data_IF_429772013270
#
_entry.id   IF_429772013270
#
_cell.length_a   1.000
_cell.length_b   1.000
_cell.length_c   1.000
_cell.angle_alpha   90.00
_cell.angle_beta   90.00
_cell.angle_gamma   90.00
#
_symmetry.space_group_name_H-M   'P 1'
#
loop_
_entity.id
_entity.type
_entity.pdbx_description
1 polymer ?
#
# COMPACT_ATOMS: atom_id res chain seq x y z
N UNK A 1 5.82 2.81 7.14
CA UNK A 1 5.32 1.80 6.40
C UNK A 1 5.33 0.21 6.97
N UNK A 2 4.16 -0.23 7.29
CA UNK A 2 3.67 -1.39 7.67
C UNK A 2 3.45 -2.84 6.93
N UNK A 3 4.40 -3.87 6.80
CA UNK A 3 4.38 -5.00 6.29
C UNK A 3 3.45 -5.88 6.44
N UNK A 4 3.43 -6.08 7.61
CA UNK A 4 2.15 -6.93 7.79
C UNK A 4 0.92 -6.58 8.15
N UNK A 5 0.52 -5.43 7.57
CA UNK A 5 -0.94 -5.27 7.37
C UNK A 5 -1.23 -5.37 5.59
N UNK A 6 0.24 -4.85 4.92
CA UNK A 6 0.01 -4.74 3.55
C UNK A 6 -0.23 -6.61 3.11
N UNK A 7 0.45 -7.40 3.76
CA UNK A 7 0.50 -8.82 3.99
C UNK A 7 -0.58 -9.60 4.26
N UNK A 8 -1.84 -8.96 5.19
CA UNK A 8 -2.87 -9.23 5.68
C UNK A 8 -3.82 -8.88 4.35
N UNK A 9 -3.65 -7.62 3.77
CA UNK A 9 -4.70 -7.62 2.78
C UNK A 9 -4.04 -8.38 1.81
N UNK A 10 -3.20 -8.76 1.33
CA UNK A 10 -2.79 -9.51 0.17
C UNK A 10 -3.67 -10.75 0.34
N UNK A 11 -3.40 -11.47 1.31
CA UNK A 11 -4.13 -12.68 2.07
C UNK A 11 -5.65 -12.63 2.60
N UNK A 12 -6.21 -11.44 1.92
CA UNK A 12 -7.82 -11.54 1.46
C UNK A 12 -8.32 -11.32 3.12
N UNK A 13 -7.34 -10.59 3.84
CA UNK A 13 -8.17 -10.67 5.21
C UNK A 13 -8.34 -8.87 5.33
N UNK A 14 -9.65 -8.73 6.16
CA UNK A 14 -9.75 -7.32 6.19
C UNK A 14 -9.36 -6.74 7.56
N UNK A 15 -8.67 -5.68 7.26
CA UNK A 15 -7.49 -4.82 7.91
C UNK A 15 -8.38 -4.02 9.41
N UNK A 16 -7.63 -3.77 10.90
CA UNK A 16 -8.25 -2.90 11.38
C UNK A 16 -6.58 -2.60 11.64
N UNK A 17 -6.55 -1.47 11.63
CA UNK A 17 -5.29 -0.65 12.03
C UNK A 17 -5.46 0.78 12.10
N UNK A 18 -3.91 1.11 13.30
CA UNK A 18 -4.07 2.72 13.48
C UNK A 18 -3.32 3.64 11.89
N UNK A 19 -3.47 4.59 11.90
CA UNK A 19 -2.71 5.27 10.78
C UNK A 19 -1.44 5.09 10.67
N UNK A 20 -0.45 5.17 12.02
CA UNK A 20 0.74 4.99 12.06
C UNK A 20 1.14 3.74 11.09
N UNK A 21 2.11 4.16 10.27
CA UNK A 21 2.54 3.51 8.95
C UNK A 21 2.10 2.65 7.85
N UNK A 22 0.53 3.10 7.98
CA UNK A 22 -0.62 2.33 7.10
C UNK A 22 -1.07 3.37 5.79
N UNK A 23 -0.48 4.47 6.09
CA UNK A 23 -1.54 5.38 5.30
C UNK A 23 -1.65 5.61 3.68
N UNK A 24 -0.42 5.08 3.25
CA UNK A 24 -0.52 5.04 1.89
C UNK A 24 -1.45 3.85 1.48
N UNK A 25 -2.11 2.78 2.24
CA UNK A 25 -3.31 1.82 1.92
C UNK A 25 -4.51 1.28 2.60
N UNK A 26 -3.81 2.00 3.86
CA UNK A 26 -5.41 1.98 4.56
C UNK A 26 -6.49 2.93 4.55
N UNK A 27 -7.58 3.19 4.13
CA UNK A 27 -8.37 4.61 3.51
C UNK A 27 -9.41 3.69 5.01
N UNK A 28 -9.82 4.52 5.91
CA UNK A 28 -10.84 4.46 6.58
C UNK A 28 -12.14 4.38 5.87
N UNK A 29 -13.08 2.86 5.86
CA UNK A 29 -14.08 2.06 5.34
C UNK A 29 -14.13 2.15 4.07
N UNK A 30 -13.07 2.60 3.32
CA UNK A 30 -12.56 1.71 1.86
C UNK A 30 -11.83 0.59 1.83
N UNK A 31 -10.33 0.80 2.07
CA UNK A 31 -9.79 -0.40 2.48
C UNK A 31 -9.62 -0.92 3.80
N UNK A 32 -9.33 -0.16 5.09
CA UNK A 32 -9.37 -0.60 6.15
C UNK A 32 -10.54 -0.16 6.71
N UNK A 33 -10.47 -0.58 8.34
CA UNK A 33 -11.18 -0.10 9.18
C UNK A 33 -10.08 1.06 10.19
N UNK A 34 -9.91 2.30 10.19
CA UNK A 34 -8.82 2.74 10.41
C UNK A 34 -9.53 4.35 11.84
N UNK A 35 -9.72 3.46 12.80
CA UNK A 35 -10.08 4.36 14.22
C UNK A 35 -9.41 5.08 14.28
N UNK A 36 -10.25 6.64 14.51
CA UNK A 36 -9.51 7.56 15.14
C UNK A 36 -8.45 8.27 16.14
N UNK A 37 -8.87 7.10 17.32
CA UNK A 37 -7.90 6.94 18.30
C UNK A 37 -7.19 5.33 18.89
N UNK A 38 -6.24 5.37 18.71
CA UNK A 38 -5.04 4.05 19.13
C UNK A 38 -5.61 3.12 20.71
N UNK A 39 -7.02 3.83 21.16
CA UNK A 39 -7.47 3.31 22.37
C UNK A 39 -8.44 1.90 22.10
N UNK A 40 -7.97 0.90 23.01
CA UNK A 40 -8.72 -0.65 23.18
C UNK A 40 -10.10 -0.48 22.90
N UNK A 41 -11.16 0.61 23.35
CA UNK A 41 -12.54 0.99 23.23
C UNK A 41 -12.79 1.45 21.72
N UNK A 42 -11.75 2.13 20.86
CA UNK A 42 -11.76 2.67 19.88
C UNK A 42 -11.78 1.52 18.39
N UNK A 43 -10.06 0.46 18.94
CA UNK A 43 -10.25 -0.47 18.23
C UNK A 43 -11.44 -1.42 17.92
N UNK A 44 -11.75 -1.52 19.40
CA UNK A 44 -13.02 -2.66 19.75
C UNK A 44 -14.31 -2.20 18.89
N UNK A 45 -14.76 -1.06 19.29
CA UNK A 45 -15.59 0.25 18.31
C UNK A 45 -15.64 -0.50 16.41
N UNK A 46 -14.28 0.01 15.95
CA UNK A 46 -13.95 -0.93 14.68
C UNK A 46 -14.03 -2.52 14.20
N UNK A 47 -13.73 -2.68 15.51
CA UNK A 47 -13.67 -4.57 14.95
C UNK A 47 -15.45 -4.84 14.87
N UNK A 48 -15.76 -5.12 16.04
CA UNK A 48 -17.34 -5.26 15.89
C UNK A 48 -17.99 -5.18 14.95
N UNK A 49 -18.19 -4.54 13.88
CA UNK A 49 -18.82 -4.79 13.24
C UNK A 49 -18.73 -5.67 12.33
N UNK A 50 -17.07 -5.64 12.06
CA UNK A 50 -16.85 -6.77 11.38
C UNK A 50 -16.83 -7.98 11.85
N UNK A 51 -17.12 -8.17 13.13
CA UNK A 51 -17.44 -9.30 13.63
C UNK A 51 -19.16 -9.77 13.72
N UNK A 52 -19.86 -9.19 13.47
CA UNK A 52 -21.59 -9.39 12.94
C UNK A 52 -21.85 -9.15 11.75
N UNK A 53 -21.55 -8.71 10.69
CA UNK A 53 -21.45 -8.52 9.44
C UNK A 53 -20.66 -9.77 8.55
N UNK A 54 -20.85 -10.62 8.05
CA UNK A 54 -19.47 -11.27 7.23
C UNK A 54 -19.70 -10.45 6.02
N UNK A 55 -21.07 -10.34 5.37
CA UNK A 55 -20.41 -9.49 4.11
C UNK A 55 -20.03 -7.82 4.28
N UNK A 56 -19.89 -7.05 5.20
CA UNK A 56 -18.99 -6.08 5.34
C UNK A 56 -17.91 -6.49 5.04
N UNK A 57 -17.60 -7.30 6.31
CA UNK A 57 -15.40 -7.95 6.44
C UNK A 57 -15.50 -8.19 5.08
N UNK A 58 -16.40 -9.01 4.69
CA UNK A 58 -15.90 -9.48 2.96
C UNK A 58 -15.50 -8.36 1.71
N UNK A 59 -16.30 -7.36 2.13
CA UNK A 59 -16.52 -6.42 0.74
C UNK A 59 -15.00 -5.27 1.26
N UNK A 60 -14.83 -5.43 2.66
CA UNK A 60 -13.57 -4.69 3.25
C UNK A 60 -12.52 -5.35 2.58
N UNK A 61 -12.49 -6.77 3.00
CA UNK A 61 -11.13 -7.37 2.37
C UNK A 61 -10.87 -7.39 1.17
N UNK A 62 -11.72 -7.63 0.23
CA UNK A 62 -11.39 -7.49 -1.56
C UNK A 62 -10.96 -6.01 -1.45
N UNK A 63 -11.85 -4.81 -1.23
CA UNK A 63 -11.32 -3.67 -1.56
C UNK A 63 -9.67 -3.79 -0.86
N UNK A 64 -9.59 -4.07 -0.05
CA UNK A 64 -8.31 -4.45 0.59
C UNK A 64 -6.77 -5.02 -0.38
N UNK A 65 -7.28 -5.77 -0.67
CA UNK A 65 -6.75 -6.73 -1.44
C UNK A 65 -6.42 -6.16 -3.14
N UNK A 66 -7.95 -5.41 -3.58
CA UNK A 66 -7.30 -4.77 -4.90
C UNK A 66 -6.47 -3.30 -4.79
N UNK A 67 -6.90 -2.94 -3.31
CA UNK A 67 -5.41 -1.45 -3.23
C UNK A 67 -4.12 -2.66 -3.51
N UNK A 68 -4.07 -3.08 -2.32
CA UNK A 68 -2.63 -4.02 -2.14
C UNK A 68 -1.84 -4.19 -3.24
N UNK A 69 -2.34 -4.72 -4.29
CA UNK A 69 -1.65 -4.88 -5.84
C UNK A 69 -1.00 -3.58 -6.49
N UNK A 70 -1.35 -2.49 -6.09
CA UNK A 70 -0.15 -1.62 -6.23
C UNK A 70 0.74 -1.04 -5.95
N UNK A 71 0.91 -2.29 -4.66
CA UNK A 71 3.00 -2.32 -3.96
C UNK A 71 2.85 -3.47 -4.48
N UNK A 72 2.77 -4.22 -5.00
CA UNK A 72 3.53 -4.95 -5.58
C UNK A 72 5.18 -5.31 -5.78
N UNK A 73 5.68 -6.45 -6.30
CA UNK A 73 6.86 -5.86 -6.61
C UNK A 73 7.52 -5.69 -7.70
N UNK A 74 6.35 -6.48 -8.70
CA UNK A 74 6.62 -5.66 -10.41
C UNK A 74 6.61 -4.35 -10.26
N UNK A 75 5.59 -3.43 -9.86
CA UNK A 75 5.26 -2.32 -9.50
C UNK A 75 6.61 -1.45 -8.89
N UNK A 76 6.64 -2.19 -7.97
CA UNK A 76 7.95 -1.57 -7.11
C UNK A 76 9.14 -1.09 -7.92
N UNK A 77 9.62 -2.47 -8.51
CA UNK A 77 11.04 -2.51 -9.57
C UNK A 77 10.35 -1.68 -10.64
N UNK A 78 9.47 -1.84 -11.71
CA UNK A 78 8.75 -0.78 -12.60
C UNK A 78 8.89 0.73 -12.01
N UNK A 79 8.81 1.08 -11.11
CA UNK A 79 8.54 2.90 -10.30
C UNK A 79 10.22 2.82 -9.96
N UNK A 80 10.99 2.03 -9.38
CA UNK A 80 12.37 2.43 -9.56
C UNK A 80 13.09 2.43 -10.71
N UNK A 81 12.64 1.36 -11.65
CA UNK A 81 13.59 1.73 -12.93
C UNK A 81 13.08 2.88 -13.59
N UNK A 82 12.20 3.31 -13.72
CA UNK A 82 11.58 4.58 -14.03
C UNK A 82 12.24 5.73 -13.66
N UNK A 83 12.71 5.96 -12.20
CA UNK A 83 13.31 6.78 -11.74
C UNK A 83 14.64 7.19 -11.56
N UNK A 84 15.23 5.74 -12.12
CA UNK A 84 16.74 5.64 -11.90
C UNK A 84 16.98 5.96 -13.70
N UNK A 85 16.15 5.79 -14.34
CA UNK A 85 16.35 5.76 -15.97
C UNK A 85 16.07 7.40 -16.48
N UNK A 86 14.97 7.71 -16.10
CA UNK A 86 14.86 9.51 -16.09
C UNK A 86 15.76 10.10 -15.39
N UNK A 87 16.69 9.91 -14.54
CA UNK A 87 17.88 10.80 -13.81
C UNK A 87 18.93 10.32 -14.70
N UNK A 88 19.38 9.23 -15.05
CA UNK A 88 19.87 8.91 -15.90
C UNK A 88 20.23 9.43 -17.17
N UNK A 89 19.01 9.55 -17.76
CA UNK A 89 19.12 10.00 -19.00
C UNK A 89 19.26 11.45 -19.39
N UNK A 90 19.30 11.81 -18.48
CA UNK A 90 20.16 13.62 -18.43
C UNK A 90 21.87 13.54 -18.32
N UNK A 91 21.97 12.54 -17.98
CA UNK A 91 23.60 12.77 -17.97
C UNK A 91 24.55 11.47 -19.18
N UNK A 92 23.88 10.49 -19.30
CA UNK A 92 24.29 9.51 -20.18
C UNK A 92 24.07 9.70 -21.67
N UNK A 93 23.61 10.55 -22.49
CA UNK A 93 23.50 11.48 -23.57
C UNK A 93 24.87 12.17 -24.31
N UNK A 94 25.28 12.97 -22.98
CA UNK A 94 26.12 13.49 -23.44
C UNK A 94 27.74 13.03 -23.28
N UNK A 95 27.75 11.76 -22.26
CA UNK A 95 29.01 11.71 -21.43
C UNK A 95 29.12 10.46 -23.22
N UNK A 96 28.52 9.46 -23.22
CA UNK A 96 28.20 8.23 -24.48
C UNK A 96 28.44 8.99 -25.65
N UNK A 97 27.79 9.87 -25.86
CA UNK A 97 28.69 10.48 -27.00
C UNK A 97 29.60 11.41 -27.42
N UNK A 98 30.32 11.92 -26.18
CA UNK A 98 31.88 12.35 -25.62
C UNK A 98 32.60 11.22 -26.21
N UNK A 99 32.51 9.76 -25.37
CA UNK A 99 33.21 8.83 -25.79
C UNK A 99 33.57 8.31 -27.03
N UNK A 100 32.21 8.20 -27.58
CA UNK A 100 32.37 8.06 -29.57
C UNK A 100 32.77 9.35 -30.12
N UNK A 101 33.21 9.78 -30.16
CA UNK A 101 33.74 11.18 -30.68
C UNK A 101 35.59 11.28 -30.35
N UNK A 102 35.88 9.94 -29.18
CA UNK A 102 37.25 10.23 -29.37
C UNK A 102 37.58 8.78 -29.74
#
# INVERSE_FOLDING_TARGET
WCNTAAEAMACGVAVVCTRSGTEDFAIDRVTAAVPRWRWSWSLARAIQPLLRDPGRRARLAAAGVAKIQEFSWERTADRIEQALTSRMGGGLHGELAAQAAR
#
